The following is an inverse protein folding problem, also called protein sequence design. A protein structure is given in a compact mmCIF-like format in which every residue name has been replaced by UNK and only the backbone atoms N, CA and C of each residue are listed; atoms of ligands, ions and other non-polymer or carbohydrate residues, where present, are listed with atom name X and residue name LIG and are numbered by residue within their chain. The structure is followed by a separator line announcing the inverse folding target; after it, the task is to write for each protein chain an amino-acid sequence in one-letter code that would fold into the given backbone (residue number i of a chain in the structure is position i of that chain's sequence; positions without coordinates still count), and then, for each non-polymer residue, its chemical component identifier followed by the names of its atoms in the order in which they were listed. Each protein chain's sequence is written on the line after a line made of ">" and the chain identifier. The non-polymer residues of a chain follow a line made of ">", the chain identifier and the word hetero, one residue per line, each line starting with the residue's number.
data_IF_844952356468
#
_entry.id   IF_844952356468
#
_cell.length_a   1.000
_cell.length_b   1.000
_cell.length_c   1.000
_cell.angle_alpha   90.00
_cell.angle_beta   90.00
_cell.angle_gamma   90.00
#
_symmetry.space_group_name_H-M   'P 1'
#
loop_
_entity.id
_entity.type
_entity.pdbx_description
1 polymer ?
#
# COMPACT_ATOMS: atom_id res chain seq x y z
N UNK A 1 14.06 13.82 8.78
CA UNK A 1 13.08 13.08 8.26
C UNK A 1 12.66 13.18 6.89
N UNK A 2 13.43 12.70 6.18
CA UNK A 2 12.72 13.08 4.44
C UNK A 2 12.07 11.67 3.91
N UNK A 3 10.76 11.79 3.11
CA UNK A 3 10.04 9.97 2.74
C UNK A 3 10.33 10.73 1.26
N UNK A 4 10.49 10.04 0.68
CA UNK A 4 11.25 9.70 -0.58
C UNK A 4 9.80 8.57 -1.05
N UNK A 5 8.67 9.53 -1.81
CA UNK A 5 7.69 8.84 -2.34
C UNK A 5 8.11 8.78 -3.71
N UNK A 6 7.82 6.64 -4.35
CA UNK A 6 8.21 7.04 -5.75
C UNK A 6 7.05 7.21 -6.65
N UNK A 7 7.46 8.20 -6.95
CA UNK A 7 6.43 9.05 -8.08
C UNK A 7 6.21 10.21 -8.03
N UNK A 8 6.60 10.94 -8.90
CA UNK A 8 6.07 12.28 -8.70
C UNK A 8 4.69 11.95 -9.65
N UNK A 9 3.42 13.26 -9.06
CA UNK A 9 2.13 12.87 -9.03
C UNK A 9 1.72 14.30 -9.51
N UNK A 10 1.90 14.65 -11.18
CA UNK A 10 0.92 16.13 -11.13
C UNK A 10 -0.39 15.30 -11.06
N UNK A 11 -0.80 16.46 -10.62
CA UNK A 11 -2.34 16.87 -9.89
C UNK A 11 -3.58 16.97 -10.96
N UNK A 12 -3.74 17.29 -12.15
CA UNK A 12 -4.21 17.94 -13.21
C UNK A 12 -4.91 16.85 -14.03
N UNK A 13 -6.52 16.35 -13.05
CA UNK A 13 -7.95 16.48 -14.31
C UNK A 13 -7.62 14.75 -14.74
N UNK A 14 -7.35 13.92 -14.42
CA UNK A 14 -7.86 12.72 -14.92
C UNK A 14 -9.25 12.28 -14.86
N UNK A 15 -10.24 12.37 -15.76
CA UNK A 15 -11.55 11.78 -15.64
C UNK A 15 -12.00 10.19 -15.74
N UNK A 16 -11.04 9.59 -15.16
CA UNK A 16 -11.02 7.65 -15.12
C UNK A 16 -10.01 7.56 -14.41
N UNK A 17 -10.09 6.42 -13.85
CA UNK A 17 -9.51 5.63 -13.06
C UNK A 17 -7.71 5.28 -13.71
N UNK A 18 -6.83 5.73 -12.62
CA UNK A 18 -5.58 5.02 -12.73
C UNK A 18 -5.26 3.97 -13.05
N UNK A 19 -4.18 3.99 -14.32
CA UNK A 19 -3.39 2.43 -14.31
C UNK A 19 -2.21 1.89 -14.03
N UNK A 20 -1.86 0.81 -13.68
CA UNK A 20 -1.04 0.11 -13.07
C UNK A 20 0.38 -0.12 -13.91
N UNK A 21 1.28 -0.08 -13.96
CA UNK A 21 2.45 -0.53 -14.65
C UNK A 21 2.01 -1.52 -15.46
N UNK A 22 1.10 -2.75 -15.43
CA UNK A 22 1.03 -4.00 -15.84
C UNK A 22 -0.24 -3.89 -16.73
N UNK A 23 -0.91 -2.80 -16.57
CA UNK A 23 -2.30 -2.51 -16.94
C UNK A 23 -2.27 -3.18 -18.25
N UNK A 24 -1.20 -2.59 -19.38
CA UNK A 24 -1.55 -3.63 -20.67
C UNK A 24 -1.20 -5.06 -20.92
N UNK A 25 -0.42 -5.41 -19.88
CA UNK A 25 -0.78 -6.88 -19.24
C UNK A 25 -2.03 -7.60 -19.21
N UNK A 26 -2.57 -7.08 -18.41
CA UNK A 26 -3.65 -7.45 -17.77
C UNK A 26 -4.96 -7.26 -19.12
N UNK A 27 -4.65 -6.56 -19.99
CA UNK A 27 -6.01 -6.02 -20.73
C UNK A 27 -5.45 -7.64 -21.70
N UNK A 28 -4.33 -7.73 -22.40
CA UNK A 28 -3.81 -8.54 -23.04
C UNK A 28 -4.41 -10.26 -22.92
N UNK A 29 -3.90 -10.35 -21.67
CA UNK A 29 -4.83 -11.74 -20.60
C UNK A 29 -5.98 -11.82 -20.46
N UNK A 30 -6.80 -10.68 -21.43
CA UNK A 30 -8.62 -10.88 -21.08
C UNK A 30 -8.78 -10.69 -19.64
N UNK A 31 -8.36 -10.08 -19.12
CA UNK A 31 -8.36 -9.53 -17.39
C UNK A 31 -9.95 -9.06 -17.55
N UNK A 32 -11.30 -8.75 -16.75
CA UNK A 32 -12.37 -8.04 -16.69
C UNK A 32 -11.69 -7.01 -16.03
N UNK A 33 -11.51 -5.79 -16.39
CA UNK A 33 -10.87 -4.60 -15.51
C UNK A 33 -12.14 -3.79 -14.93
N UNK A 34 -11.80 -3.27 -13.42
CA UNK A 34 -12.91 -2.57 -12.54
C UNK A 34 -12.55 -1.28 -12.24
N UNK A 35 -12.97 -0.42 -11.71
CA UNK A 35 -12.10 0.66 -10.84
C UNK A 35 -12.19 0.10 -9.50
N UNK A 36 -11.14 0.33 -8.93
CA UNK A 36 -10.90 -0.31 -7.27
C UNK A 36 -10.05 0.76 -6.97
N UNK A 37 -9.70 1.19 -5.41
CA UNK A 37 -9.20 2.00 -5.14
C UNK A 37 -8.36 3.55 -6.06
N UNK A 38 -9.53 3.75 -7.02
CA UNK A 38 -9.00 5.14 -8.20
C UNK A 38 -7.91 4.46 -9.15
N UNK A 39 -7.96 2.98 -8.85
CA UNK A 39 -7.25 2.44 -10.30
C UNK A 39 -7.93 1.53 -10.88
N UNK A 40 -7.37 1.53 -12.05
CA UNK A 40 -8.70 0.27 -13.29
C UNK A 40 -7.58 -1.16 -13.10
N UNK A 41 -8.60 -2.20 -12.40
CA UNK A 41 -7.63 -3.27 -11.36
C UNK A 41 -8.43 -4.11 -12.01
N UNK A 42 -7.44 -5.51 -12.14
CA UNK A 42 -8.25 -6.96 -13.02
C UNK A 42 -8.65 -7.91 -11.83
N UNK A 43 -9.96 -7.82 -11.99
CA UNK A 43 -10.96 -8.20 -11.49
C UNK A 43 -10.73 -9.86 -11.06
N UNK A 44 -11.31 -10.37 -12.00
CA UNK A 44 -10.66 -12.06 -12.72
C UNK A 44 -9.79 -12.14 -14.29
N UNK A 45 -9.70 -13.18 -14.61
CA UNK A 45 -9.51 -13.74 -15.94
C UNK A 45 -10.38 -14.54 -16.54
N UNK A 46 -9.92 -15.35 -17.97
CA UNK A 46 -11.29 -15.85 -18.24
C UNK A 46 -11.34 -17.15 -17.80
N UNK A 47 -10.92 -17.67 -16.64
CA UNK A 47 -10.77 -18.78 -16.32
C UNK A 47 -11.97 -18.81 -14.89
N UNK A 48 -12.59 -17.72 -14.28
CA UNK A 48 -13.27 -17.20 -13.99
C UNK A 48 -12.27 -17.16 -12.40
N UNK A 49 -13.21 -16.73 -11.28
CA UNK A 49 -12.92 -16.04 -9.96
C UNK A 49 -12.45 -17.38 -8.98
N UNK A 50 -13.39 -18.25 -9.39
CA UNK A 50 -13.33 -19.58 -8.38
C UNK A 50 -11.94 -20.37 -8.85
N UNK A 51 -11.92 -20.27 -10.23
CA UNK A 51 -10.93 -21.41 -10.76
C UNK A 51 -9.16 -20.70 -10.26
N UNK A 52 -9.10 -19.24 -9.91
CA UNK A 52 -8.05 -18.70 -9.64
C UNK A 52 -7.79 -18.91 -8.11
N UNK A 53 -8.85 -18.41 -7.59
CA UNK A 53 -8.85 -19.11 -5.98
C UNK A 53 -8.50 -20.50 -5.84
N UNK A 54 -8.95 -21.31 -6.61
CA UNK A 54 -8.01 -23.10 -6.33
C UNK A 54 -7.01 -23.21 -7.31
N UNK A 55 -6.55 -22.22 -8.19
CA UNK A 55 -5.30 -22.04 -9.01
C UNK A 55 -4.04 -21.72 -7.37
N UNK A 56 -4.47 -20.77 -7.19
CA UNK A 56 -3.55 -19.90 -6.17
C UNK A 56 -3.22 -20.88 -4.83
N UNK A 57 -4.22 -21.73 -4.37
CA UNK A 57 -4.42 -22.89 -2.80
C UNK A 57 -3.66 -24.02 -3.64
N UNK A 58 -3.95 -24.30 -4.79
CA UNK A 58 -3.42 -25.56 -5.37
C UNK A 58 -1.86 -25.12 -5.87
N UNK A 59 -1.38 -23.96 -6.11
CA UNK A 59 -0.49 -23.83 -6.71
C UNK A 59 0.76 -22.76 -6.49
N UNK A 60 0.41 -21.73 -7.39
CA UNK A 60 1.00 -20.52 -7.13
C UNK A 60 -0.11 -18.93 -7.73
N UNK A 61 -0.22 -18.04 -7.04
CA UNK A 61 -0.98 -16.31 -7.96
C UNK A 61 0.14 -16.36 -8.18
N UNK A 62 -0.29 -14.98 -9.06
CA UNK A 62 0.22 -14.05 -9.12
C UNK A 62 -0.65 -12.67 -9.25
N UNK A 63 -0.35 -11.64 -7.91
CA UNK A 63 -0.92 -10.67 -8.53
C UNK A 63 -0.45 -9.39 -8.38
N UNK A 64 -1.40 -8.41 -9.04
CA UNK A 64 -0.99 -7.24 -9.47
C UNK A 64 -1.30 -6.02 -8.29
N UNK A 65 -0.23 -5.82 -6.95
CA UNK A 65 -0.49 -4.81 -6.13
C UNK A 65 0.27 -3.25 -6.29
N UNK A 66 0.34 -2.81 -7.29
CA UNK A 66 1.14 -2.30 -7.46
C UNK A 66 0.01 -0.62 -7.47
N UNK A 67 -0.89 -0.90 -6.78
CA UNK A 67 -1.75 0.30 -6.33
C UNK A 67 -1.89 0.89 -4.89
N UNK A 68 -1.15 -0.36 -4.29
CA UNK A 68 -0.83 -0.02 -2.68
C UNK A 68 0.18 0.90 -2.39
N UNK A 69 0.28 1.73 -1.59
CA UNK A 69 0.67 2.41 -1.20
C UNK A 69 2.71 2.08 -0.70
N UNK A 70 3.51 2.31 -1.15
CA UNK A 70 4.80 2.38 -0.48
C UNK A 70 5.46 3.65 0.12
N UNK A 71 5.84 3.51 1.03
CA UNK A 71 6.69 4.21 1.56
C UNK A 71 7.73 3.77 2.62
N UNK A 72 9.38 4.11 1.89
CA UNK A 72 10.09 4.56 2.61
C UNK A 72 10.63 5.36 3.73
N UNK A 73 10.76 5.30 4.94
CA UNK A 73 11.43 5.85 5.84
C UNK A 73 12.72 5.85 6.01
N UNK A 74 13.55 7.25 6.20
CA UNK A 74 14.96 7.02 6.49
C UNK A 74 14.93 8.11 7.64
N UNK A 75 16.08 7.59 8.84
CA UNK A 75 16.14 8.97 10.03
C UNK A 75 18.19 8.71 9.85
N UNK A 76 18.89 9.09 10.17
CA UNK A 76 19.93 8.96 10.80
C UNK A 76 20.43 8.23 11.84
N UNK A 77 19.58 7.45 12.74
CA UNK A 77 19.12 6.58 13.32
C UNK A 77 17.89 5.58 13.30
N UNK A 78 17.83 4.73 12.73
CA UNK A 78 16.81 3.92 12.50
C UNK A 78 15.70 3.78 13.71
N UNK A 79 16.29 3.73 15.30
CA UNK A 79 15.36 3.76 16.03
C UNK A 79 14.57 5.41 15.69
N UNK A 80 14.93 6.19 15.40
CA UNK A 80 14.05 7.24 15.44
C UNK A 80 12.66 7.59 14.32
N UNK A 81 13.17 6.70 14.03
CA UNK A 81 11.65 6.26 12.63
C UNK A 81 10.93 5.61 13.07
N UNK A 82 11.72 4.25 13.99
CA UNK A 82 10.55 3.93 14.69
C UNK A 82 9.46 4.08 15.70
N UNK A 83 10.52 5.05 16.53
CA UNK A 83 9.78 5.92 17.63
C UNK A 83 8.80 6.85 16.89
N UNK A 84 9.13 7.86 15.80
CA UNK A 84 8.01 8.12 15.34
C UNK A 84 7.16 7.44 14.79
N UNK A 85 6.95 6.21 14.30
CA UNK A 85 5.95 5.61 13.28
C UNK A 85 5.25 4.99 14.89
N UNK A 86 5.87 4.17 16.08
CA UNK A 86 5.23 4.15 17.31
C UNK A 86 4.47 5.24 18.10
N UNK A 87 4.35 6.26 17.57
CA UNK A 87 3.64 7.43 18.08
C UNK A 87 2.21 7.68 17.26
N UNK A 88 2.04 6.75 16.13
CA UNK A 88 0.74 6.55 15.16
C UNK A 88 0.65 5.32 14.94
N UNK A 89 1.09 4.43 15.58
CA UNK A 89 0.68 2.82 15.47
C UNK A 89 0.77 2.36 16.87
N UNK A 90 -0.35 1.74 17.11
CA UNK A 90 -0.04 0.77 18.52
C UNK A 90 0.65 -0.60 18.28
N UNK A 91 1.93 -0.25 17.79
CA UNK A 91 3.00 -1.26 17.86
C UNK A 91 4.20 -1.29 17.92
N UNK A 92 5.19 -2.15 18.79
CA UNK A 92 6.42 -1.55 18.95
C UNK A 92 7.23 -2.04 17.36
N UNK A 93 7.80 -1.01 17.02
CA UNK A 93 8.05 -1.52 15.51
C UNK A 93 10.06 -1.37 16.06
N UNK A 94 10.49 -0.09 17.32
CA UNK A 94 12.27 -0.32 17.82
C UNK A 94 12.70 -1.70 18.30
N UNK A 95 11.49 -2.31 18.73
CA UNK A 95 11.72 -4.43 18.94
C UNK A 95 12.00 -4.92 17.66
N UNK A 96 12.18 -4.46 16.23
CA UNK A 96 11.22 -5.03 15.02
C UNK A 96 12.91 -5.48 14.85
N UNK A 97 13.29 -6.80 14.23
CA UNK A 97 14.54 -6.70 14.29
C UNK A 97 14.94 -6.63 12.57
N UNK A 98 16.05 -6.57 12.18
CA UNK A 98 16.25 -6.44 10.39
C UNK A 98 15.79 -7.52 9.68
N UNK A 99 15.38 -7.57 8.66
CA UNK A 99 14.47 -8.77 7.79
C UNK A 99 13.30 -8.59 8.03
N UNK A 100 12.56 -8.47 9.36
CA UNK A 100 11.62 -8.60 9.67
C UNK A 100 10.49 -7.58 9.16
N UNK A 101 9.00 -8.28 9.63
CA UNK A 101 7.80 -7.52 9.16
C UNK A 101 6.85 -7.08 10.20
N UNK A 102 6.17 -6.19 10.61
CA UNK A 102 5.23 -6.27 11.47
C UNK A 102 3.77 -5.56 10.78
N UNK A 103 2.36 -6.46 10.99
CA UNK A 103 1.40 -5.31 10.94
C UNK A 103 1.40 -4.52 11.88
N UNK A 104 1.03 -3.46 11.94
CA UNK A 104 0.02 -1.93 12.02
C UNK A 104 -1.08 -1.55 11.56
N UNK A 105 -1.76 -0.99 12.55
CA UNK A 105 -3.07 -0.05 12.66
C UNK A 105 -2.15 1.41 12.73
N UNK A 106 -2.65 2.28 11.42
CA UNK A 106 -2.67 3.83 11.77
C UNK A 106 -4.22 4.27 12.17
N UNK A 107 -3.44 4.55 13.49
CA UNK A 107 -4.91 5.63 14.71
C UNK A 107 -5.08 7.22 14.56
N UNK A 108 -6.14 7.85 14.68
CA UNK A 108 -6.40 8.59 15.30
C UNK A 108 -5.84 9.36 16.23
N UNK A 109 -6.29 10.30 16.68
CA UNK A 109 -6.25 10.59 18.49
C UNK A 109 -7.08 10.09 19.42
N UNK A 110 -8.45 9.63 18.72
CA UNK A 110 -9.36 8.90 19.19
C UNK A 110 -9.42 7.43 19.65
N UNK A 111 -7.98 7.19 18.56
CA UNK A 111 -8.11 5.97 18.61
C UNK A 111 -9.05 5.04 17.28
N UNK A 112 -9.17 5.56 16.77
CA UNK A 112 -10.12 5.00 15.45
C UNK A 112 -8.89 4.75 14.27
N UNK A 113 -9.46 3.51 13.93
CA UNK A 113 -8.34 3.25 12.66
C UNK A 113 -9.05 3.52 11.33
N UNK A 114 -7.44 4.58 10.59
CA UNK A 114 -7.73 5.45 9.72
C UNK A 114 -6.93 4.51 8.11
N UNK A 115 -5.87 3.52 8.93
CA UNK A 115 -5.58 2.79 7.64
C UNK A 115 -4.85 1.22 8.52
N UNK A 116 -4.77 0.41 7.91
CA UNK A 116 -3.45 -1.15 7.99
C UNK A 116 -2.65 -0.72 7.03
N UNK A 117 -1.31 -0.97 7.57
CA UNK A 117 -0.15 -1.14 7.02
C UNK A 117 1.02 -1.99 7.27
N UNK A 118 2.00 -2.61 6.62
CA UNK A 118 2.73 -3.79 6.67
C UNK A 118 4.05 -2.93 6.89
N UNK A 119 5.02 -3.15 8.10
CA UNK A 119 6.39 -2.32 8.54
C UNK A 119 6.87 -3.30 8.10
N UNK A 120 7.80 -3.16 7.29
CA UNK A 120 9.18 -3.63 7.17
C UNK A 120 10.25 -3.22 7.57
N UNK A 121 11.36 -3.86 8.50
CA UNK A 121 13.11 -3.84 8.47
C UNK A 121 13.92 -3.93 7.45
N UNK A 122 14.16 -2.82 7.21
CA UNK A 122 15.01 -3.25 5.50
C UNK A 122 16.29 -2.32 5.68
N UNK A 123 17.23 -3.32 5.99
CA UNK A 123 18.95 -2.35 6.13
C UNK A 123 18.87 -1.37 7.34
N UNK A 124 18.89 -0.13 6.74
CA UNK A 124 19.10 0.99 7.61
C UNK A 124 17.46 2.19 7.65
N UNK A 125 16.99 1.37 6.84
CA UNK A 125 15.08 2.18 6.42
C UNK A 125 14.54 1.06 7.17
N UNK A 126 12.96 1.52 7.17
CA UNK A 126 11.82 0.93 7.05
C UNK A 126 10.91 1.25 6.18
N UNK A 127 10.29 0.10 5.74
CA UNK A 127 9.17 0.26 4.52
C UNK A 127 8.11 0.14 4.72
N UNK A 128 7.18 0.55 4.68
CA UNK A 128 6.00 0.80 4.67
C UNK A 128 4.61 0.50 3.56
N UNK A 129 3.65 -0.59 3.44
CA UNK A 129 2.90 -0.96 2.49
C UNK A 129 1.98 -0.57 3.20
N UNK A 130 0.90 0.32 2.76
CA UNK A 130 -0.63 0.42 3.12
C UNK A 130 -1.62 0.26 2.11
N UNK A 131 -2.49 -0.03 2.21
CA UNK A 131 -3.44 -0.38 1.81
C UNK A 131 -4.03 0.95 0.50
N UNK A 132 -3.99 2.13 1.18
CA UNK A 132 -4.40 3.19 -0.08
C UNK A 132 -2.90 3.79 0.36
N UNK A 133 -2.60 4.48 -0.97
CA UNK A 133 -1.94 5.84 -1.36
C UNK A 133 -1.69 6.80 -0.76
N UNK A 134 -1.62 6.93 0.52
CA UNK A 134 -2.32 7.99 1.46
C UNK A 134 -2.51 9.11 0.61
N UNK A 135 -4.37 9.15 0.56
CA UNK A 135 -4.82 10.27 0.49
C UNK A 135 -4.90 11.94 1.39
N UNK A 136 -3.79 12.64 1.20
CA UNK A 136 -4.48 13.70 2.22
C UNK A 136 -5.84 13.84 2.73
N UNK A 137 -6.27 14.32 3.99
CA UNK A 137 -7.72 14.47 4.26
C UNK A 137 -7.84 15.55 3.20
N UNK A 138 -8.66 15.69 2.41
CA UNK A 138 -9.17 16.82 2.01
C UNK A 138 -9.66 17.29 2.72
N UNK A 139 -8.94 18.65 2.52
CA UNK A 139 -9.08 20.31 3.90
C UNK A 139 -10.42 20.49 3.52
N UNK A 140 -11.54 19.50 3.59
CA UNK A 140 -12.56 20.13 3.14
C UNK A 140 -13.89 19.17 4.67
N UNK A 141 -13.36 19.31 5.84
CA UNK A 141 -14.34 19.33 6.86
C UNK A 141 -15.22 20.88 7.57
N UNK A 142 -15.61 21.35 6.87
CA UNK A 142 -16.41 22.09 7.01
C UNK A 142 -16.67 22.39 8.64
N UNK A 143 -16.58 23.51 9.12
CA UNK A 143 -17.33 24.18 10.36
C UNK A 143 -18.52 23.56 10.42
#
# INVERSE_FOLDING_TARGET
>A
MHADTFGTFDDTLASGPRRTPLHALHLRRGARMVPFSGYDMPLHYPAGLLKEHLHTRAGAGLFDVSHMGQIALHADDPADAARALEALIPADILGLRSGRQRYGLLTDAAGGIRDDLMVARFGDRLVLVSYTTLRAPETGADL
#
